data_IF_552350819929
#
_entry.id   IF_552350819929
#
_cell.length_a   1.000
_cell.length_b   1.000
_cell.length_c   1.000
_cell.angle_alpha   90.00
_cell.angle_beta   90.00
_cell.angle_gamma   90.00
#
_symmetry.space_group_name_H-M   'P 1'
#
loop_
_entity.id
_entity.type
_entity.pdbx_description
1 polymer ?
#
# COMPACT_ATOMS: atom_id res chain seq x y z
N UNK A 1 -26.37 6.81 -11.44
CA UNK A 1 -26.13 7.91 -11.81
C UNK A 1 -27.63 8.84 -11.50
N UNK A 2 -29.04 8.23 -11.44
CA UNK A 2 -30.18 9.57 -10.80
C UNK A 2 -29.64 9.53 -9.65
N UNK A 3 -29.28 8.84 -8.24
CA UNK A 3 -28.79 8.93 -7.15
C UNK A 3 -27.65 9.92 -6.91
N UNK A 4 -26.53 10.10 -7.81
CA UNK A 4 -25.66 11.12 -7.28
C UNK A 4 -25.79 12.44 -7.94
N UNK A 5 -26.54 12.77 -9.28
CA UNK A 5 -27.12 13.77 -9.64
C UNK A 5 -28.21 14.51 -8.12
N UNK A 6 -28.77 13.79 -7.92
CA UNK A 6 -29.80 14.18 -6.86
C UNK A 6 -29.10 14.49 -5.90
N UNK A 7 -28.30 14.00 -4.93
CA UNK A 7 -27.22 14.19 -4.18
C UNK A 7 -26.27 15.33 -4.38
N UNK A 8 -25.96 15.57 -5.37
CA UNK A 8 -25.04 16.91 -6.13
C UNK A 8 -25.97 18.31 -6.31
N UNK A 9 -27.37 17.80 -6.45
CA UNK A 9 -28.22 19.00 -6.91
C UNK A 9 -29.00 19.67 -5.47
N UNK A 10 -28.93 18.63 -4.40
CA UNK A 10 -29.03 19.13 -2.96
C UNK A 10 -28.07 19.28 -2.36
N UNK A 11 -26.47 19.07 -2.50
CA UNK A 11 -25.67 19.88 -1.83
C UNK A 11 -25.39 21.05 -2.42
N UNK A 12 -25.31 21.12 -3.64
CA UNK A 12 -24.92 22.36 -3.74
C UNK A 12 -25.64 23.89 -4.29
N UNK A 13 -27.20 22.72 -3.59
CA UNK A 13 -28.04 24.05 -3.41
C UNK A 13 -28.12 24.70 -2.09
N UNK A 14 -27.15 23.66 -1.30
CA UNK A 14 -26.81 24.55 0.00
C UNK A 14 -26.35 25.02 0.00
N UNK A 15 -25.13 24.49 -0.78
CA UNK A 15 -24.05 25.57 -1.15
C UNK A 15 -23.96 27.30 -1.35
N UNK A 16 -25.00 27.12 -2.48
CA UNK A 16 -25.32 28.18 -3.12
C UNK A 16 -25.65 29.38 -2.30
N UNK A 17 -26.95 28.90 -1.18
CA UNK A 17 -27.79 29.65 -0.16
C UNK A 17 -26.58 30.28 0.47
N UNK A 18 -25.76 29.67 1.03
CA UNK A 18 -24.60 30.06 2.25
C UNK A 18 -24.02 30.91 0.90
N UNK A 19 -23.34 30.76 0.45
CA UNK A 19 -22.45 31.76 -1.02
C UNK A 19 -23.12 33.04 -0.91
N UNK A 20 -24.60 32.99 -1.14
CA UNK A 20 -25.50 34.07 -0.97
C UNK A 20 -25.43 34.81 0.10
N UNK A 21 -25.68 34.00 1.44
CA UNK A 21 -25.81 34.19 2.70
C UNK A 21 -24.26 35.16 2.90
N UNK A 22 -23.56 34.40 3.11
CA UNK A 22 -21.84 35.10 2.97
C UNK A 22 -21.79 36.09 1.88
N UNK A 23 -22.18 36.43 1.11
CA UNK A 23 -21.58 37.84 -0.10
C UNK A 23 -22.99 38.97 0.57
N UNK A 24 -23.98 38.66 1.27
CA UNK A 24 -24.80 39.93 2.04
C UNK A 24 -24.30 40.13 2.98
N UNK A 25 -23.64 39.43 3.86
CA UNK A 25 -23.06 39.48 4.94
C UNK A 25 -21.40 40.35 4.60
N UNK A 26 -20.98 39.79 3.75
CA UNK A 26 -19.65 40.86 3.54
C UNK A 26 -20.24 42.40 2.75
N UNK A 27 -21.02 42.38 2.11
CA UNK A 27 -21.76 43.51 1.92
C UNK A 27 -22.17 44.35 2.87
N UNK A 28 -22.78 44.24 3.91
CA UNK A 28 -23.21 44.84 5.02
C UNK A 28 -21.86 44.91 6.34
N UNK A 29 -20.88 44.09 5.87
CA UNK A 29 -19.54 44.39 6.36
C UNK A 29 -18.87 43.54 6.04
N UNK A 30 -17.88 43.64 5.66
CA UNK A 30 -16.35 43.01 5.44
C UNK A 30 -16.25 42.10 6.27
N UNK A 31 -15.62 41.07 6.46
CA UNK A 31 -15.36 39.97 7.58
C UNK A 31 -14.31 38.95 6.98
N UNK A 32 -13.05 38.86 7.28
CA UNK A 32 -12.10 38.07 6.88
C UNK A 32 -12.76 36.16 6.76
N UNK A 33 -13.79 36.13 7.91
CA UNK A 33 -14.90 34.92 7.90
C UNK A 33 -15.74 34.96 7.02
N UNK A 34 -16.73 35.15 6.34
CA UNK A 34 -17.30 35.60 5.71
C UNK A 34 -17.02 35.35 4.46
N UNK A 35 -15.56 36.25 3.92
CA UNK A 35 -15.03 35.92 2.44
C UNK A 35 -14.16 34.91 2.12
N UNK A 36 -13.45 33.56 3.76
CA UNK A 36 -13.33 32.63 3.76
C UNK A 36 -14.53 31.66 3.25
N UNK A 37 -15.64 31.74 3.78
CA UNK A 37 -16.98 31.40 4.15
C UNK A 37 -17.27 30.78 2.68
N UNK A 38 -17.23 32.37 1.97
CA UNK A 38 -17.64 32.24 0.25
C UNK A 38 -16.46 31.38 -0.47
N UNK A 39 -14.97 31.79 -0.21
CA UNK A 39 -14.30 30.92 -0.75
C UNK A 39 -14.52 29.62 -0.42
N UNK A 40 -14.61 28.92 0.36
CA UNK A 40 -15.13 27.63 0.82
C UNK A 40 -16.51 27.00 -0.19
N UNK A 41 -17.24 28.02 -0.07
CA UNK A 41 -18.36 27.59 -1.13
C UNK A 41 -18.35 27.34 -2.21
N UNK A 42 -17.37 28.47 -2.78
CA UNK A 42 -17.45 28.72 -4.44
C UNK A 42 -16.08 27.23 -5.11
N UNK A 43 -15.10 27.40 -4.07
CA UNK A 43 -14.00 26.34 -4.03
C UNK A 43 -14.63 24.87 -4.28
N UNK A 44 -16.19 24.39 -3.44
CA UNK A 44 -16.72 23.05 -3.23
C UNK A 44 -17.46 22.84 -4.74
N UNK A 45 -18.54 23.46 -4.53
CA UNK A 45 -19.26 24.46 -6.18
C UNK A 45 -17.93 23.43 -7.33
N UNK A 46 -16.91 24.60 -7.27
CA UNK A 46 -16.12 24.01 -8.79
C UNK A 46 -15.44 22.76 -8.33
N UNK A 47 -15.29 22.19 -7.06
CA UNK A 47 -14.46 20.77 -7.52
C UNK A 47 -15.59 19.63 -8.01
N UNK A 48 -17.08 20.21 -7.19
CA UNK A 48 -18.10 18.71 -7.63
C UNK A 48 -18.82 18.95 -9.01
N UNK A 49 -18.99 20.13 -9.47
CA UNK A 49 -19.46 20.49 -11.09
C UNK A 49 -18.61 20.14 -12.16
N UNK A 50 -17.12 20.25 -11.89
CA UNK A 50 -15.95 20.30 -12.47
C UNK A 50 -15.86 18.29 -12.61
N UNK A 51 -16.47 17.25 -11.41
CA UNK A 51 -16.36 16.23 -11.59
C UNK A 51 -17.54 15.74 -12.43
N UNK A 52 -18.47 16.27 -12.13
CA UNK A 52 -20.33 16.23 -13.29
C UNK A 52 -20.34 16.63 -14.63
N UNK A 53 -18.82 16.63 -14.87
CA UNK A 53 -19.15 17.38 -16.12
C UNK A 53 -19.85 18.90 -16.49
N UNK A 54 -20.16 19.38 -15.45
CA UNK A 54 -21.14 20.68 -15.62
C UNK A 54 -19.97 21.95 -16.30
N UNK A 55 -19.54 22.07 -17.34
CA UNK A 55 -18.24 22.67 -17.54
C UNK A 55 -18.77 24.25 -17.53
N UNK A 56 -19.80 24.86 -17.43
CA UNK A 56 -20.09 26.36 -17.72
C UNK A 56 -20.24 26.49 -15.89
N UNK A 57 -20.38 25.83 -15.20
CA UNK A 57 -20.74 25.98 -14.10
C UNK A 57 -19.13 25.70 -13.29
N UNK A 58 -18.47 24.87 -13.39
CA UNK A 58 -16.76 24.58 -13.38
C UNK A 58 -16.17 26.13 -13.52
N UNK A 59 -16.27 26.15 -15.14
CA UNK A 59 -15.76 27.31 -15.21
C UNK A 59 -15.82 28.77 -14.52
N UNK A 60 -17.01 29.21 -14.65
CA UNK A 60 -17.48 30.21 -13.37
C UNK A 60 -16.97 30.67 -12.38
N UNK A 61 -17.31 28.99 -11.52
CA UNK A 61 -16.38 29.30 -9.98
C UNK A 61 -15.04 29.03 -10.08
N UNK A 62 -14.52 28.29 -10.78
CA UNK A 62 -12.89 28.66 -10.79
C UNK A 62 -12.37 30.19 -11.10
N UNK A 63 -13.43 30.97 -12.23
CA UNK A 63 -12.81 32.21 -12.70
C UNK A 63 -12.95 33.36 -10.99
N UNK A 64 -13.75 32.86 -9.94
CA UNK A 64 -14.67 33.41 -8.89
C UNK A 64 -13.55 33.21 -7.70
N UNK A 65 -13.57 31.79 -7.88
CA UNK A 65 -12.13 31.45 -6.93
C UNK A 65 -10.88 32.00 -6.95
N UNK A 66 -10.42 31.86 -8.03
CA UNK A 66 -8.92 32.72 -8.92
C UNK A 66 -9.31 34.25 -7.94
N UNK A 67 -10.26 34.43 -8.08
CA UNK A 67 -10.33 36.25 -7.77
C UNK A 67 -10.34 36.57 -6.11
N UNK A 68 -10.98 35.49 -5.69
CA UNK A 68 -11.28 34.99 -4.13
C UNK A 68 -10.20 35.04 -3.57
N UNK A 69 -9.12 33.95 -4.27
CA UNK A 69 -8.04 33.96 -3.53
C UNK A 69 -6.83 35.20 -3.90
N UNK A 70 -7.04 35.86 -4.69
CA UNK A 70 -5.84 37.03 -5.19
C UNK A 70 -6.60 38.20 -3.58
N UNK A 71 -7.60 37.87 -3.09
CA UNK A 71 -8.52 39.03 -2.02
C UNK A 71 -7.73 38.46 -1.07
N UNK A 72 -7.90 36.85 -0.58
CA UNK A 72 -7.34 36.33 0.42
C UNK A 72 -5.47 36.41 0.60
N UNK A 73 -5.16 36.51 -0.52
CA UNK A 73 -3.58 36.58 -0.39
C UNK A 73 -2.90 38.27 -0.17
N UNK A 74 -4.01 38.90 0.02
CA UNK A 74 -4.05 40.31 0.10
C UNK A 74 -3.67 41.32 -1.14
N UNK A 75 -3.86 40.05 -2.46
CA UNK A 75 -2.79 40.78 -3.70
C UNK A 75 -4.14 42.04 -4.17
N UNK A 76 -5.10 41.77 -4.18
CA UNK A 76 -6.39 41.99 -4.64
C UNK A 76 -7.30 42.65 -3.53
N UNK A 77 -7.82 43.78 -3.39
CA UNK A 77 -8.93 44.66 -2.05
C UNK A 77 -10.58 44.08 -2.81
N UNK A 78 -11.00 43.91 -1.65
CA UNK A 78 -12.39 43.29 -1.64
C UNK A 78 -13.47 44.63 -1.84
N UNK A 79 -13.67 45.63 -2.87
CA UNK A 79 -13.91 46.69 -3.34
C UNK A 79 -15.52 45.81 -3.80
N UNK A 80 -16.05 47.30 -4.54
CA UNK A 80 -17.23 47.27 -4.33
C UNK A 80 -17.73 46.30 -6.31
N UNK A 81 -16.11 46.29 -7.21
CA UNK A 81 -16.69 45.88 -8.08
C UNK A 81 -15.91 44.23 -8.11
N UNK A 82 -15.36 43.89 -6.99
CA UNK A 82 -15.12 42.46 -6.73
C UNK A 82 -16.32 42.11 -5.93
N UNK A 83 -17.03 42.77 -5.25
CA UNK A 83 -18.52 42.40 -4.37
C UNK A 83 -19.65 42.29 -5.59
N UNK A 84 -19.58 42.78 -6.83
CA UNK A 84 -20.91 43.18 -7.54
C UNK A 84 -20.71 41.88 -8.55
N UNK A 85 -18.92 41.80 -9.09
CA UNK A 85 -18.85 40.27 -9.59
C UNK A 85 -19.34 39.36 -9.32
N UNK A 86 -18.72 39.28 -8.18
CA UNK A 86 -19.41 37.73 -7.23
C UNK A 86 -20.38 37.77 -6.90
N UNK A 87 -21.46 38.28 -6.72
CA UNK A 87 -22.93 38.39 -7.12
C UNK A 87 -23.90 37.41 -8.39
N UNK A 88 -23.15 38.18 -9.40
CA UNK A 88 -22.97 38.23 -11.07
C UNK A 88 -22.85 36.99 -11.20
N UNK A 89 -21.69 36.04 -10.85
CA UNK A 89 -21.28 34.61 -10.71
C UNK A 89 -22.00 34.09 -10.29
N UNK A 90 -22.34 34.41 -9.20
CA UNK A 90 -22.91 33.37 -8.21
C UNK A 90 -24.97 32.86 -8.63
N UNK A 91 -25.39 34.05 -9.38
CA UNK A 91 -26.56 34.44 -9.58
C UNK A 91 -26.81 33.63 -11.17
N UNK A 92 -25.84 33.75 -12.17
CA UNK A 92 -25.29 33.00 -13.41
C UNK A 92 -24.82 31.22 -12.63
N UNK A 93 -24.31 31.17 -11.83
CA UNK A 93 -24.14 29.58 -11.43
C UNK A 93 -25.51 29.24 -10.75
N UNK A 94 -26.06 29.81 -9.86
CA UNK A 94 -27.82 29.55 -9.84
C UNK A 94 -28.78 29.24 -11.06
N UNK A 95 -28.57 29.94 -11.94
CA UNK A 95 -29.04 29.64 -12.98
C UNK A 95 -29.04 28.92 -13.85
N UNK A 96 -27.46 28.35 -14.17
CA UNK A 96 -26.89 27.14 -14.61
C UNK A 96 -27.01 25.90 -13.74
N UNK A 97 -27.14 25.58 -12.39
CA UNK A 97 -27.81 24.74 -12.04
C UNK A 97 -29.16 24.38 -12.11
N UNK A 98 -30.13 25.49 -11.96
CA UNK A 98 -31.30 25.34 -12.43
C UNK A 98 -32.04 24.86 -13.64
N UNK A 99 -30.91 24.79 -14.35
CA UNK A 99 -31.29 24.23 -16.02
C UNK A 99 -30.76 22.75 -15.95
N UNK A 100 -29.60 22.26 -14.96
CA UNK A 100 -29.05 21.22 -15.57
C UNK A 100 -29.93 20.38 -14.70
N UNK A 101 -30.38 21.12 -13.30
CA UNK A 101 -31.55 20.11 -12.62
C UNK A 101 -32.62 20.01 -13.14
N UNK A 102 -33.38 20.91 -14.22
CA UNK A 102 -34.61 20.54 -15.10
C UNK A 102 -33.89 19.37 -16.66
N UNK A 103 -33.27 19.85 -16.79
CA UNK A 103 -33.19 19.66 -18.07
C UNK A 103 -31.56 18.58 -17.97
N UNK A 104 -30.93 17.89 -17.47
CA UNK A 104 -29.98 17.27 -17.37
C UNK A 104 -29.63 16.26 -19.18
N UNK A 105 -28.41 17.56 -19.46
CA UNK A 105 -28.12 17.01 -20.76
C UNK A 105 -28.26 17.57 -22.27
N UNK A 106 -29.45 18.89 -21.78
CA UNK A 106 -29.60 19.52 -22.98
C UNK A 106 -28.81 20.59 -23.01
N UNK A 107 -28.93 20.94 -24.34
CA UNK A 107 -27.73 21.90 -24.62
C UNK A 107 -28.46 23.16 -24.75
N UNK A 108 -27.31 24.17 -23.42
CA UNK A 108 -27.92 25.54 -22.80
C UNK A 108 -28.20 26.47 -24.23
N UNK A 109 -29.06 27.37 -24.34
CA UNK A 109 -28.99 28.22 -25.29
C UNK A 109 -28.39 29.33 -25.98
N UNK A 110 -28.48 29.77 -26.84
CA UNK A 110 -27.76 30.68 -27.40
C UNK A 110 -27.43 31.57 -26.58
N UNK A 111 -28.73 32.58 -26.24
CA UNK A 111 -28.66 33.77 -25.13
C UNK A 111 -28.16 33.52 -24.02
N UNK A 112 -28.05 32.45 -23.46
CA UNK A 112 -27.43 32.15 -22.46
C UNK A 112 -25.97 31.92 -22.65
N UNK A 113 -25.36 31.33 -23.46
CA UNK A 113 -24.19 31.12 -23.66
C UNK A 113 -23.40 32.58 -24.09
N UNK A 114 -24.26 33.64 -24.88
CA UNK A 114 -23.78 35.29 -24.83
C UNK A 114 -23.76 35.61 -23.82
N UNK A 115 -24.63 35.50 -22.68
CA UNK A 115 -24.42 36.32 -21.56
C UNK A 115 -22.83 35.50 -20.55
N UNK A 116 -22.74 34.26 -20.92
CA UNK A 116 -21.76 33.39 -19.90
C UNK A 116 -20.54 34.04 -20.44
N UNK A 117 -20.42 34.09 -21.70
CA UNK A 117 -19.29 34.45 -22.44
C UNK A 117 -18.72 36.07 -22.02
N UNK A 118 -19.80 37.02 -22.03
CA UNK A 118 -19.75 37.97 -21.35
C UNK A 118 -19.48 38.47 -20.23
N UNK A 119 -19.81 37.47 -19.09
CA UNK A 119 -19.36 37.39 -17.56
C UNK A 119 -17.57 36.74 -17.81
N UNK A 120 -17.49 35.39 -18.06
CA UNK A 120 -15.99 35.12 -18.84
C UNK A 120 -15.07 36.30 -19.05
N UNK A 121 -15.25 37.05 -19.64
CA UNK A 121 -14.58 37.96 -20.50
C UNK A 121 -13.99 39.13 -19.02
N UNK A 122 -15.58 39.64 -18.23
CA UNK A 122 -14.84 40.86 -17.32
C UNK A 122 -14.23 39.78 -16.30
N UNK A 123 -14.21 38.83 -15.83
CA UNK A 123 -13.39 37.51 -14.97
C UNK A 123 -12.02 38.08 -15.00
N UNK A 124 -11.56 37.54 -16.78
CA UNK A 124 -10.11 37.27 -17.27
C UNK A 124 -9.80 39.19 -17.11
N UNK A 125 -10.37 39.79 -17.51
CA UNK A 125 -10.25 41.38 -17.72
C UNK A 125 -9.98 41.82 -16.23
N UNK A 126 -10.43 40.92 -15.01
CA UNK A 126 -10.10 41.34 -13.40
C UNK A 126 -8.65 40.72 -13.40
N UNK A 127 -8.96 39.41 -13.68
CA UNK A 127 -7.08 38.08 -13.40
C UNK A 127 -5.92 38.60 -14.24
N UNK A 128 -6.48 38.88 -15.66
CA UNK A 128 -5.55 39.78 -16.11
C UNK A 128 -4.85 41.34 -16.00
N UNK A 129 -5.45 41.91 -15.60
CA UNK A 129 -4.67 43.39 -14.60
C UNK A 129 -3.98 42.81 -13.40
N UNK A 130 -4.18 41.91 -12.50
CA UNK A 130 -3.27 41.16 -11.59
C UNK A 130 -2.18 40.60 -11.91
N UNK A 131 -2.39 39.26 -13.03
CA UNK A 131 -1.28 38.79 -13.67
C UNK A 131 -0.20 39.54 -14.24
N UNK A 132 -0.79 40.62 -15.08
CA UNK A 132 0.83 41.63 -15.35
C UNK A 132 1.26 42.66 -14.87
N UNK A 133 1.62 41.88 -13.48
CA UNK A 133 2.38 42.18 -12.30
C UNK A 133 3.33 41.06 -11.24
N UNK A 134 2.87 40.02 -11.97
CA UNK A 134 3.49 38.45 -11.77
C UNK A 134 3.67 37.57 -12.39
N UNK A 135 5.37 36.65 -12.62
CA UNK A 135 5.32 35.76 -13.58
C UNK A 135 4.32 34.48 -13.03
N UNK A 136 4.14 33.98 -14.74
CA UNK A 136 3.66 32.64 -14.83
C UNK A 136 3.94 31.06 -14.19
N UNK A 137 3.67 30.89 -13.79
CA UNK A 137 2.96 28.86 -13.46
C UNK A 137 2.07 28.61 -14.42
N UNK A 138 1.89 27.41 -15.38
CA UNK A 138 1.21 27.30 -15.58
C UNK A 138 1.07 25.36 -15.71
N UNK A 139 0.38 24.87 -15.34
CA UNK A 139 -0.32 23.55 -15.32
C UNK A 139 -1.62 22.73 -15.86
N UNK A 140 -1.46 21.88 -16.35
CA UNK A 140 -2.49 21.68 -17.62
C UNK A 140 -3.30 19.98 -16.94
N UNK A 141 -4.80 19.83 -17.14
CA UNK A 141 -5.21 18.34 -16.72
C UNK A 141 -5.71 17.81 -17.96
N UNK A 142 -6.01 17.04 -18.23
CA UNK A 142 -6.85 16.34 -19.34
C UNK A 142 -7.77 14.67 -18.73
N UNK A 143 -8.68 14.69 -19.22
CA UNK A 143 -10.31 13.49 -18.80
C UNK A 143 -10.11 12.38 -19.36
N UNK A 144 -10.98 11.54 -18.33
CA UNK A 144 -11.37 10.23 -18.60
C UNK A 144 -12.34 9.47 -20.04
N UNK A 145 -12.69 8.22 -20.02
CA UNK A 145 -13.71 7.89 -20.41
C UNK A 145 -13.96 6.44 -19.89
N UNK A 146 -15.70 6.18 -19.66
CA UNK A 146 -16.27 5.05 -18.87
C UNK A 146 -16.39 4.02 -19.96
N UNK A 147 -16.68 2.41 -19.66
CA UNK A 147 -18.23 2.54 -18.70
C UNK A 147 -18.74 0.52 -18.46
N UNK A 148 -19.76 0.36 -17.66
CA UNK A 148 -20.56 -0.61 -17.60
C UNK A 148 -20.35 -2.26 -16.51
N UNK A 149 -21.19 -1.84 -15.48
CA UNK A 149 -22.33 -2.60 -15.10
C UNK A 149 -22.41 -4.02 -14.67
N UNK A 150 -22.56 -4.31 -13.25
CA UNK A 150 -22.86 -5.72 -12.36
C UNK A 150 -22.82 -7.03 -11.95
N UNK A 151 -22.35 -7.36 -10.82
CA UNK A 151 -23.33 -8.62 -10.39
C UNK A 151 -22.62 -9.53 -9.61
N UNK A 152 -22.40 -9.81 -8.08
CA UNK A 152 -21.78 -10.92 -7.52
C UNK A 152 -21.06 -11.63 -7.11
N UNK A 153 -20.17 -11.99 -6.42
CA UNK A 153 -19.24 -13.00 -5.56
C UNK A 153 -18.20 -13.34 -5.76
N UNK A 154 -17.35 -13.06 -4.40
CA UNK A 154 -16.24 -12.86 -4.09
C UNK A 154 -15.47 -14.24 -5.17
N UNK A 155 -14.88 -13.43 -6.43
CA UNK A 155 -14.01 -14.31 -7.03
C UNK A 155 -12.78 -13.57 -7.27
N UNK A 156 -11.49 -13.75 -6.62
CA UNK A 156 -9.81 -13.03 -6.96
C UNK A 156 -9.78 -13.46 -8.44
N UNK A 157 -9.89 -12.76 -9.20
CA UNK A 157 -9.32 -12.68 -10.84
C UNK A 157 -8.22 -13.46 -10.83
N UNK A 158 -7.05 -13.94 -11.18
CA UNK A 158 -5.68 -14.34 -11.65
C UNK A 158 -5.58 -13.38 -12.56
N UNK A 159 -4.42 -12.75 -12.54
CA UNK A 159 -3.64 -11.57 -13.27
C UNK A 159 -3.47 -10.42 -12.87
N UNK A 160 -5.01 -9.65 -12.05
CA UNK A 160 -5.04 -8.36 -11.72
C UNK A 160 -4.26 -8.11 -10.16
N UNK A 161 -3.59 -7.19 -10.43
CA UNK A 161 -2.63 -5.94 -9.40
C UNK A 161 -4.02 -6.57 -7.86
N UNK A 162 -3.51 -6.28 -6.75
CA UNK A 162 -3.83 -5.88 -5.38
C UNK A 162 -3.22 -5.28 -4.76
N UNK A 163 -4.22 -3.95 -4.37
CA UNK A 163 -3.86 -2.96 -3.67
C UNK A 163 -4.48 -2.76 -2.15
N UNK A 164 -3.29 -2.42 -1.25
CA UNK A 164 -4.29 -1.94 0.03
C UNK A 164 -4.31 -0.05 -0.29
N UNK A 165 -4.98 0.13 -0.09
CA UNK A 165 -5.44 1.62 -0.40
C UNK A 165 -5.85 2.44 0.51
N UNK A 166 -5.05 3.36 1.12
CA UNK A 166 -5.74 4.59 2.32
C UNK A 166 -5.90 5.72 1.99
N UNK A 167 -6.82 6.39 1.64
CA UNK A 167 -7.21 7.42 1.25
C UNK A 167 -7.62 8.58 2.54
N UNK A 168 -7.07 9.43 2.73
CA UNK A 168 -7.09 10.49 3.84
C UNK A 168 -7.88 11.66 2.60
N UNK A 169 -9.41 12.01 3.70
CA UNK A 169 -10.13 13.01 3.16
C UNK A 169 -10.21 14.04 3.96
N UNK A 170 -9.91 15.38 3.15
CA UNK A 170 -10.20 16.70 3.62
C UNK A 170 -11.79 16.94 4.30
N UNK A 171 -11.34 17.32 5.98
CA UNK A 171 -12.37 17.47 6.84
C UNK A 171 -13.05 19.00 6.68
N UNK A 172 -12.32 20.01 5.77
CA UNK A 172 -12.72 21.55 5.74
C UNK A 172 -13.86 21.45 4.22
N UNK A 173 -13.65 20.16 3.41
CA UNK A 173 -14.66 20.00 2.52
C UNK A 173 -16.10 19.82 2.86
N UNK A 174 -16.80 20.73 2.83
CA UNK A 174 -18.65 20.55 2.59
C UNK A 174 -19.25 19.88 2.02
N UNK A 175 -18.40 19.53 1.02
CA UNK A 175 -19.14 18.28 -0.40
C UNK A 175 -18.78 16.75 -0.10
N UNK A 176 -17.67 16.20 1.15
CA UNK A 176 -17.62 15.06 1.15
C UNK A 176 -18.14 14.31 0.61
N UNK A 177 -19.92 13.99 0.81
CA UNK A 177 -20.04 13.13 0.13
C UNK A 177 -20.10 12.61 -1.72
N UNK A 178 -19.89 13.75 -1.88
CA UNK A 178 -19.99 13.72 -3.51
C UNK A 178 -18.21 13.07 -3.50
N UNK A 179 -17.27 13.54 -3.22
CA UNK A 179 -15.86 13.10 -2.88
C UNK A 179 -16.06 11.23 -2.32
N UNK A 180 -16.61 11.64 -1.46
CA UNK A 180 -16.64 9.73 -1.06
C UNK A 180 -17.08 8.95 -2.27
N UNK A 181 -18.60 9.40 -2.70
CA UNK A 181 -19.29 8.86 -4.18
C UNK A 181 -18.44 8.68 -5.32
N UNK A 182 -17.58 9.65 -5.38
CA UNK A 182 -16.79 9.44 -6.66
C UNK A 182 -15.52 8.23 -6.56
N UNK A 183 -15.00 8.40 -5.28
CA UNK A 183 -13.79 7.40 -5.00
C UNK A 183 -14.41 6.12 -5.14
N UNK A 184 -15.58 6.21 -3.96
CA UNK A 184 -16.20 4.64 -4.44
C UNK A 184 -16.74 4.14 -6.10
N UNK A 185 -17.07 5.01 -6.42
CA UNK A 185 -17.41 5.00 -8.06
C UNK A 185 -16.67 4.64 -9.08
N UNK A 186 -15.29 5.08 -8.57
CA UNK A 186 -13.96 5.11 -9.85
C UNK A 186 -13.46 4.20 -9.32
N UNK A 187 -13.55 3.82 -7.84
CA UNK A 187 -12.58 2.41 -7.53
C UNK A 187 -13.47 1.32 -8.06
N UNK A 188 -15.17 0.70 -8.06
CA UNK A 188 -15.57 0.43 -8.82
C UNK A 188 -15.76 0.14 -10.27
N UNK A 189 -15.07 0.89 -10.84
CA UNK A 189 -15.07 1.37 -12.29
C UNK A 189 -14.14 0.83 -12.39
N UNK A 190 -12.79 0.96 -11.95
CA UNK A 190 -11.23 0.55 -12.44
C UNK A 190 -10.87 -0.97 -11.78
N UNK A 191 -11.57 -1.58 -10.99
CA UNK A 191 -11.33 -2.68 -10.29
C UNK A 191 -12.57 -2.87 -9.12
N UNK A 192 -12.11 -4.17 -7.96
CA UNK A 192 -12.93 -4.77 -7.39
C UNK A 192 -12.20 -4.38 -6.20
N UNK A 193 -13.69 -3.12 -5.01
CA UNK A 193 -12.68 -3.66 -3.50
C UNK A 193 -13.64 -4.70 -2.82
N UNK A 194 -12.35 -5.27 -2.01
CA UNK A 194 -12.50 -6.53 -1.63
C UNK A 194 -12.76 -6.40 -0.30
N UNK A 195 -12.26 -5.08 0.82
CA UNK A 195 -12.49 -5.16 1.98
C UNK A 195 -12.49 -3.17 1.97
N UNK A 196 -13.27 -2.93 2.62
CA UNK A 196 -13.28 -1.66 2.84
C UNK A 196 -13.82 -0.92 4.41
N UNK A 197 -13.25 -0.03 5.32
CA UNK A 197 -13.07 0.67 6.29
C UNK A 197 -13.31 2.15 6.57
N UNK A 198 -14.34 3.34 6.48
CA UNK A 198 -15.40 2.69 6.78
C UNK A 198 -15.71 1.49 5.29
N UNK A 199 -17.42 0.81 5.46
CA UNK A 199 -18.16 0.24 4.87
C UNK A 199 -18.60 1.16 3.66
N UNK A 200 -18.17 0.73 2.32
CA UNK A 200 -18.46 0.95 0.92
C UNK A 200 -20.23 1.21 0.96
N UNK A 201 -21.07 0.93 1.64
CA UNK A 201 -21.89 1.85 2.10
C UNK A 201 -22.65 2.49 2.53
N UNK A 202 -21.82 2.71 3.39
CA UNK A 202 -21.46 4.18 4.23
C UNK A 202 -20.99 5.46 3.95
N UNK A 203 -19.97 5.32 3.07
CA UNK A 203 -19.37 6.30 2.04
C UNK A 203 -20.33 6.73 0.92
N UNK A 204 -21.86 5.88 0.72
CA UNK A 204 -22.97 5.98 -0.64
C UNK A 204 -24.14 6.60 0.42
N UNK A 205 -24.23 6.59 1.67
CA UNK A 205 -25.01 6.76 2.48
C UNK A 205 -25.09 8.75 2.33
N UNK A 206 -26.09 8.98 1.96
CA UNK A 206 -26.60 10.70 2.09
C UNK A 206 -27.09 10.61 3.98
N UNK A 207 -27.45 9.74 4.56
CA UNK A 207 -27.87 10.14 5.81
C UNK A 207 -26.77 10.40 7.15
N UNK A 208 -25.62 10.40 6.84
CA UNK A 208 -24.43 10.15 7.91
C UNK A 208 -23.73 12.02 7.42
N UNK A 209 -24.30 13.06 8.35
CA UNK A 209 -23.53 13.59 8.65
C UNK A 209 -22.30 13.61 9.20
N UNK A 210 -21.68 12.59 9.64
CA UNK A 210 -20.49 12.12 9.76
C UNK A 210 -19.22 12.47 8.86
N UNK A 211 -18.69 13.52 9.16
CA UNK A 211 -17.46 13.89 7.91
C UNK A 211 -16.07 12.38 8.15
N UNK A 212 -15.68 11.75 7.69
CA UNK A 212 -14.99 11.01 7.65
C UNK A 212 -13.08 11.77 7.62
N UNK A 213 -12.70 11.24 8.28
CA UNK A 213 -10.79 11.65 7.76
C UNK A 213 -10.37 11.02 7.04
N UNK A 214 -10.70 9.27 6.74
CA UNK A 214 -10.00 8.43 6.57
C UNK A 214 -11.01 6.85 5.85
N UNK A 215 -10.42 6.81 4.68
CA UNK A 215 -10.84 5.42 3.70
C UNK A 215 -9.59 4.63 3.44
N UNK A 216 -10.37 2.99 4.44
CA UNK A 216 -8.87 2.32 3.85
C UNK A 216 -9.93 1.05 3.14
N UNK A 217 -9.09 0.49 2.02
CA UNK A 217 -9.84 -0.42 1.52
C UNK A 217 -8.70 -1.14 0.62
N UNK A 218 -9.30 -2.65 0.53
CA UNK A 218 -7.94 -3.64 -0.18
C UNK A 218 -8.82 -3.78 -1.63
N UNK A 219 -8.20 -3.49 -2.95
CA UNK A 219 -8.83 -2.98 -4.11
C UNK A 219 -7.95 -4.25 -5.08
N UNK A 220 -8.96 -4.11 -5.86
CA UNK A 220 -7.65 -5.80 -6.87
C UNK A 220 -8.15 -4.77 -8.20
N UNK A 221 -7.43 -4.66 -9.55
CA UNK A 221 -7.24 -3.96 -10.37
C UNK A 221 -6.46 -4.05 -11.45
N UNK A 222 -6.43 -4.68 -12.78
CA UNK A 222 -5.52 -4.85 -13.69
C UNK A 222 -4.67 -3.69 -13.99
N UNK A 223 -4.77 -2.50 -13.55
CA UNK A 223 -4.13 -1.50 -13.48
C UNK A 223 -3.16 -1.43 -12.31
N UNK A 224 -2.00 -0.46 -13.07
CA UNK A 224 -0.47 -0.43 -11.84
C UNK A 224 -1.03 0.73 -11.03
N UNK A 225 -0.59 0.70 -9.98
CA UNK A 225 -0.74 1.75 -8.91
C UNK A 225 -0.54 3.49 -9.08
N UNK A 226 0.60 3.76 -10.11
CA UNK A 226 0.22 4.88 -10.78
C UNK A 226 -0.88 5.23 -11.36
N UNK A 227 -1.35 4.27 -12.20
CA UNK A 227 -2.99 4.42 -12.58
C UNK A 227 -3.89 4.54 -11.68
N UNK A 228 -3.89 3.49 -10.80
CA UNK A 228 -4.66 3.68 -9.79
C UNK A 228 -4.64 4.91 -8.99
N UNK A 229 -3.88 5.54 -8.66
CA UNK A 229 -3.71 6.91 -7.89
C UNK A 229 -4.39 8.06 -8.52
N UNK A 230 -3.73 8.12 -10.00
CA UNK A 230 -4.93 8.86 -10.90
C UNK A 230 -5.99 8.94 -11.20
N UNK A 231 -6.36 7.86 -11.01
CA UNK A 231 -8.12 7.76 -10.75
C UNK A 231 -8.70 8.32 -10.02
N UNK A 232 -8.21 7.96 -8.81
CA UNK A 232 -8.40 7.97 -7.23
C UNK A 232 -8.23 9.06 -6.67
N UNK A 233 -7.30 10.34 -7.23
CA UNK A 233 -6.72 11.72 -6.75
C UNK A 233 -7.83 12.42 -7.16
N UNK A 234 -8.97 12.67 -6.94
CA UNK A 234 -10.35 13.48 -6.73
C UNK A 234 -10.17 14.47 -5.66
N UNK A 235 -10.68 15.61 -6.20
CA UNK A 235 -10.51 17.19 -5.37
C UNK A 235 -11.16 16.51 -4.26
N UNK A 236 -10.50 17.07 -2.99
CA UNK A 236 -10.04 17.05 -1.56
C UNK A 236 -9.95 15.91 -0.52
N UNK A 237 -8.84 15.14 -1.62
CA UNK A 237 -8.08 14.41 -1.23
C UNK A 237 -7.07 14.42 -0.21
N UNK A 238 -6.93 14.85 0.47
CA UNK A 238 -5.58 15.13 1.38
C UNK A 238 -4.25 14.68 1.06
N UNK A 239 -4.54 12.71 0.56
CA UNK A 239 -3.19 11.65 0.91
C UNK A 239 -3.64 10.35 0.39
N UNK A 240 -3.35 10.07 -0.61
CA UNK A 240 -3.42 8.64 -1.01
C UNK A 240 -2.03 7.87 -0.94
N UNK A 241 -2.45 7.06 -0.21
CA UNK A 241 -1.46 5.56 0.12
C UNK A 241 -2.04 4.21 -0.42
N UNK A 242 -0.76 4.12 -1.76
CA UNK A 242 -1.35 2.86 -2.04
C UNK A 242 0.02 2.12 -2.42
N UNK A 243 -0.46 0.73 -1.57
CA UNK A 243 0.55 -0.59 -1.80
C UNK A 243 0.07 -1.35 -2.15
N UNK A 244 1.00 -2.23 -2.90
CA UNK A 244 0.42 -3.30 -3.79
C UNK A 244 0.75 -4.60 -3.03
N UNK A 245 -0.39 -4.98 -2.28
CA UNK A 245 -0.46 -6.67 -1.33
C UNK A 245 0.10 -7.44 -2.33
N UNK A 246 0.28 -7.92 -3.46
CA UNK A 246 1.14 -8.62 -4.33
C UNK A 246 2.51 -8.48 -4.59
N UNK A 247 3.14 -6.75 -4.23
CA UNK A 247 4.56 -6.92 -4.10
C UNK A 247 4.87 -6.62 -2.85
N UNK A 248 4.11 -6.77 -1.84
CA UNK A 248 4.65 -6.87 -0.43
C UNK A 248 5.15 -7.90 -0.47
N UNK A 249 5.57 -8.56 -1.16
CA UNK A 249 6.77 -9.90 -1.13
C UNK A 249 7.67 -9.16 -1.43
N UNK A 250 8.04 -8.34 -1.91
CA UNK A 250 9.57 -7.90 -2.72
C UNK A 250 9.63 -6.56 -2.03
N UNK A 251 8.68 -5.50 -2.09
CA UNK A 251 9.04 -4.39 -1.08
C UNK A 251 9.32 -4.33 0.69
N UNK A 252 8.17 -5.41 0.89
CA UNK A 252 8.30 -5.60 2.50
C UNK A 252 10.08 -6.18 3.18
N UNK A 253 11.01 -5.79 1.89
CA UNK A 253 12.51 -5.78 2.58
C UNK A 253 12.76 -4.24 2.90
N UNK A 254 12.46 -3.99 4.04
CA UNK A 254 13.23 -2.20 4.52
C UNK A 254 14.51 -1.94 4.31
N UNK A 255 14.88 -2.56 3.34
CA UNK A 255 16.47 -2.12 3.05
C UNK A 255 16.26 -1.52 1.68
N UNK A 256 17.13 0.11 2.17
CA UNK A 256 16.91 0.74 0.87
C UNK A 256 18.73 0.35 0.39
N UNK A 257 19.05 -0.97 0.41
CA UNK A 257 19.85 -1.38 -0.14
C UNK A 257 20.16 -1.61 -1.87
N UNK A 258 21.08 -1.56 -2.21
CA UNK A 258 21.53 -2.14 -3.13
C UNK A 258 21.24 -3.83 -3.25
N UNK A 259 21.68 -4.30 -4.46
CA UNK A 259 21.52 -5.73 -4.93
C UNK A 259 22.69 -6.16 -3.95
N UNK A 260 23.76 -5.81 -4.39
CA UNK A 260 25.34 -6.00 -3.58
C UNK A 260 25.35 -6.19 -2.24
N UNK A 261 24.59 -4.97 -1.39
CA UNK A 261 24.51 -5.18 -0.54
C UNK A 261 23.45 -6.04 0.25
N UNK A 262 21.95 -6.44 -0.20
CA UNK A 262 21.07 -7.49 0.03
C UNK A 262 21.71 -8.98 0.04
N UNK A 263 22.98 -9.22 -1.01
CA UNK A 263 23.28 -10.25 -1.07
C UNK A 263 24.33 -11.02 -0.17
N UNK A 264 25.49 -9.58 0.57
CA UNK A 264 26.17 -9.36 1.34
C UNK A 264 25.46 -9.78 2.76
N UNK A 265 24.41 -9.31 3.36
CA UNK A 265 23.32 -9.35 4.29
C UNK A 265 23.10 -11.03 3.99
N UNK A 266 22.36 -11.67 3.47
CA UNK A 266 21.40 -13.05 3.06
C UNK A 266 22.77 -13.88 2.90
N UNK A 267 24.37 -13.47 2.54
CA UNK A 267 25.84 -14.00 3.28
C UNK A 267 26.05 -14.59 4.26
N UNK A 268 26.07 -13.45 5.42
CA UNK A 268 25.85 -13.00 6.94
C UNK A 268 25.04 -14.11 7.46
N UNK A 269 23.76 -13.88 7.24
CA UNK A 269 22.84 -14.61 8.01
C UNK A 269 22.97 -16.36 7.52
N UNK A 270 23.53 -16.30 6.54
CA UNK A 270 23.53 -17.55 5.62
C UNK A 270 24.57 -18.42 6.37
N UNK A 271 25.97 -17.95 6.85
CA UNK A 271 27.12 -18.28 7.69
C UNK A 271 26.69 -18.58 8.64
N UNK A 272 25.93 -17.26 9.73
CA UNK A 272 26.07 -17.65 10.98
C UNK A 272 25.21 -18.60 11.32
N UNK A 273 23.72 -18.87 10.18
CA UNK A 273 22.65 -20.17 10.35
C UNK A 273 23.57 -21.03 10.62
N UNK A 274 24.64 -21.42 9.62
CA UNK A 274 25.56 -22.65 9.50
C UNK A 274 26.50 -23.05 10.65
N UNK A 275 26.83 -21.88 11.39
CA UNK A 275 27.59 -22.08 12.78
C UNK A 275 27.15 -22.96 13.60
N UNK A 276 25.67 -23.73 13.26
CA UNK A 276 25.18 -24.53 14.42
C UNK A 276 25.90 -25.67 14.12
N UNK A 277 26.91 -26.13 13.13
CA UNK A 277 27.66 -27.66 13.02
C UNK A 277 28.64 -27.12 14.06
N UNK A 278 29.25 -26.13 14.67
CA UNK A 278 30.16 -26.36 15.30
C UNK A 278 29.61 -26.42 16.99
N UNK A 279 28.57 -26.32 17.05
CA UNK A 279 27.91 -26.76 18.25
C UNK A 279 27.47 -27.81 18.79
N UNK A 280 27.05 -28.65 17.22
CA UNK A 280 26.56 -29.83 17.05
C UNK A 280 27.48 -30.75 17.05
N UNK A 281 28.79 -30.87 16.31
CA UNK A 281 30.25 -31.38 15.60
C UNK A 281 31.25 -31.19 16.51
N UNK A 282 31.67 -32.08 17.31
CA UNK A 282 32.90 -31.31 17.81
C UNK A 282 34.16 -31.94 16.66
N UNK A 283 34.40 -30.43 15.89
CA UNK A 283 35.40 -30.82 14.63
C UNK A 283 36.66 -29.46 15.00
N UNK A 284 37.73 -29.59 13.91
CA UNK A 284 38.83 -29.05 14.01
C UNK A 284 38.82 -27.83 14.01
N UNK A 285 39.11 -27.45 15.24
CA UNK A 285 39.04 -25.99 16.07
C UNK A 285 39.67 -24.60 15.21
N UNK A 286 40.87 -24.82 14.02
CA UNK A 286 41.78 -24.12 13.34
C UNK A 286 40.60 -23.51 12.58
N UNK A 287 39.91 -24.57 12.15
CA UNK A 287 39.03 -24.17 10.76
C UNK A 287 38.24 -23.66 10.85
N UNK A 288 37.22 -23.72 12.03
CA UNK A 288 36.43 -22.76 12.94
C UNK A 288 36.28 -21.86 13.43
N UNK A 289 37.83 -21.31 14.43
CA UNK A 289 37.99 -20.07 14.13
C UNK A 289 38.46 -19.13 13.31
N UNK A 290 39.11 -19.52 11.96
CA UNK A 290 39.23 -19.34 10.78
C UNK A 290 37.55 -18.57 9.92
N UNK A 291 36.30 -19.07 10.18
CA UNK A 291 34.96 -19.31 9.47
C UNK A 291 34.32 -18.03 10.18
N UNK A 292 34.66 -18.40 11.87
CA UNK A 292 34.42 -17.42 12.71
C UNK A 292 34.97 -15.96 12.35
N UNK A 293 35.69 -15.93 12.23
CA UNK A 293 36.83 -14.76 12.12
C UNK A 293 36.55 -14.42 10.72
N UNK A 294 35.94 -14.83 9.34
CA UNK A 294 35.66 -14.09 8.43
C UNK A 294 34.38 -13.90 9.01
N UNK A 295 33.57 -14.26 9.12
CA UNK A 295 32.00 -14.20 9.48
C UNK A 295 31.88 -12.49 10.41
N UNK A 296 32.86 -12.79 11.46
CA UNK A 296 33.14 -11.57 12.00
C UNK A 296 33.20 -10.00 10.82
N UNK A 297 34.41 -10.18 10.49
CA UNK A 297 34.29 -9.87 9.07
C UNK A 297 33.59 -9.43 8.03
N UNK A 298 32.75 -9.99 7.69
CA UNK A 298 31.73 -9.79 6.88
C UNK A 298 30.01 -8.61 7.30
N UNK A 299 30.07 -9.36 8.65
CA UNK A 299 29.39 -8.72 9.83
C UNK A 299 29.46 -6.88 9.86
N UNK A 300 30.89 -6.64 10.00
CA UNK A 300 31.13 -5.04 10.24
C UNK A 300 31.14 -4.61 9.10
N UNK A 301 30.85 -5.28 7.47
CA UNK A 301 31.03 -4.62 6.60
C UNK A 301 29.65 -4.08 6.39
N UNK A 302 28.57 -5.35 7.09
CA UNK A 302 26.71 -5.24 6.86
C UNK A 302 26.38 -3.88 8.26
N UNK A 303 27.17 -3.57 9.28
CA UNK A 303 27.02 -2.71 9.67
C UNK A 303 27.44 -1.68 9.54
N UNK A 304 28.12 -1.11 8.77
CA UNK A 304 28.38 0.08 8.02
C UNK A 304 27.52 0.24 6.67
N UNK A 305 26.13 -0.10 5.78
CA UNK A 305 25.72 0.03 5.29
C UNK A 305 24.46 1.36 6.16
N UNK A 306 23.87 2.24 5.49
CA UNK A 306 23.27 3.24 5.76
C UNK A 306 22.14 3.13 5.58
N UNK A 307 21.38 1.72 4.78
CA UNK A 307 20.02 1.39 4.41
C UNK A 307 19.57 -0.02 5.02
N UNK A 308 19.88 -0.05 6.44
CA UNK A 308 19.06 -1.21 6.93
C UNK A 308 18.23 -0.56 7.99
N UNK A 309 17.05 -1.23 8.18
CA UNK A 309 16.32 -1.42 9.44
C UNK A 309 16.93 -1.06 10.31
N UNK A 310 16.18 -0.30 11.49
CA UNK A 310 16.93 -0.32 12.72
C UNK A 310 16.86 -1.74 13.49
N UNK A 311 15.60 -2.59 13.59
CA UNK A 311 15.67 -4.02 13.95
C UNK A 311 17.23 -4.97 13.63
N UNK A 312 17.04 -4.77 12.63
CA UNK A 312 18.02 -5.52 11.51
C UNK A 312 19.51 -5.26 11.99
N UNK A 313 19.58 -3.78 12.06
CA UNK A 313 20.77 -3.27 12.60
C UNK A 313 21.19 -3.84 13.77
N UNK A 314 20.50 -3.89 14.73
CA UNK A 314 20.53 -4.13 15.95
C UNK A 314 20.84 -5.37 16.23
N UNK A 315 20.05 -6.37 15.10
CA UNK A 315 20.38 -7.79 15.52
C UNK A 315 21.54 -8.23 14.79
N UNK A 316 22.24 -7.39 14.06
CA UNK A 316 23.72 -7.96 13.09
C UNK A 316 24.40 -7.22 14.39
N UNK A 317 24.01 -6.34 15.22
CA UNK A 317 25.41 -6.03 16.05
C UNK A 317 25.31 -6.48 16.84
N UNK A 318 23.92 -7.50 17.44
CA UNK A 318 24.27 -8.53 18.25
C UNK A 318 24.97 -10.27 18.11
N UNK A 319 25.13 -10.48 16.63
CA UNK A 319 25.92 -11.14 16.10
C UNK A 319 27.23 -10.68 15.88
N UNK A 320 28.03 -9.72 15.65
CA UNK A 320 28.89 -9.03 15.85
C UNK A 320 29.16 -9.26 17.00
N UNK A 321 28.73 -9.06 18.22
CA UNK A 321 29.21 -9.31 19.85
C UNK A 321 29.08 -10.41 20.12
N UNK A 322 28.47 -11.68 19.57
CA UNK A 322 28.84 -13.24 20.05
C UNK A 322 29.88 -13.50 19.33
N UNK A 323 29.81 -12.72 18.09
CA UNK A 323 31.33 -13.38 17.54
C UNK A 323 32.13 -12.86 17.83
N UNK A 324 32.39 -11.63 18.23
CA UNK A 324 33.70 -11.19 18.99
C UNK A 324 34.12 -12.12 20.58
N UNK A 325 32.78 -12.60 21.17
CA UNK A 325 32.81 -13.30 22.09
C UNK A 325 33.48 -14.68 21.95
N UNK A 326 32.70 -15.35 21.38
CA UNK A 326 33.59 -16.93 20.29
C UNK A 326 35.02 -16.48 19.93
N UNK A 327 35.34 -15.49 19.83
CA UNK A 327 37.02 -14.94 19.52
C UNK A 327 38.11 -14.78 20.53
N UNK A 328 37.35 -14.23 21.47
CA UNK A 328 37.64 -13.75 22.80
C UNK A 328 38.53 -14.86 23.74
N UNK A 329 39.88 -14.45 23.59
CA UNK A 329 41.15 -15.61 24.45
C UNK A 329 40.33 -15.78 26.14
N UNK A 330 39.13 -15.20 26.54
CA UNK A 330 38.64 -15.31 27.92
C UNK A 330 37.69 -16.88 27.39
N UNK A 331 37.66 -17.29 26.77
CA UNK A 331 36.60 -18.25 26.20
C UNK A 331 37.75 -19.47 26.01
N UNK A 332 38.69 -19.19 25.66
CA UNK A 332 39.91 -19.88 25.44
C UNK A 332 40.98 -20.14 26.06
N UNK A 333 40.87 -20.27 27.12
CA UNK A 333 42.06 -21.10 28.06
C UNK A 333 42.55 -22.22 28.48
N UNK A 334 41.55 -22.93 28.75
CA UNK A 334 41.96 -24.29 29.08
C UNK A 334 40.52 -25.05 28.37
N UNK A 335 41.02 -26.40 28.36
CA UNK A 335 39.69 -27.26 27.55
C UNK A 335 38.71 -27.99 28.26
N UNK A 336 38.79 -28.00 30.40
CA UNK A 336 38.37 -27.98 31.19
C UNK A 336 37.36 -26.74 30.81
N UNK A 337 37.52 -25.18 30.77
CA UNK A 337 36.24 -24.62 30.89
C UNK A 337 35.39 -24.21 29.93
N UNK A 338 35.97 -25.03 28.55
CA UNK A 338 34.98 -25.02 26.90
C UNK A 338 33.88 -25.62 27.30
N UNK A 339 33.29 -26.56 28.07
CA UNK A 339 32.42 -27.51 28.70
C UNK A 339 31.19 -26.69 29.02
N UNK A 340 31.63 -25.50 30.16
CA UNK A 340 30.59 -25.15 31.34
C UNK A 340 30.06 -23.68 30.21
N UNK A 341 30.71 -23.29 29.97
CA UNK A 341 30.78 -22.08 28.76
C UNK A 341 29.68 -22.68 27.38
N UNK A 342 30.46 -23.60 27.08
CA UNK A 342 29.65 -24.51 26.02
C UNK A 342 27.81 -24.30 26.07
N UNK A 343 27.17 -24.83 27.51
CA UNK A 343 25.85 -24.84 26.91
C UNK A 343 24.98 -23.55 27.11
N UNK A 344 25.90 -22.40 27.64
CA UNK A 344 25.47 -21.34 27.72
C UNK A 344 25.52 -20.23 26.76
N UNK A 345 26.75 -20.47 25.68
CA UNK A 345 26.77 -19.85 24.46
C UNK A 345 25.92 -20.84 23.35
N UNK A 346 25.64 -22.07 23.64
CA UNK A 346 25.02 -22.79 22.95
C UNK A 346 23.16 -22.46 22.83
N UNK A 347 22.63 -21.89 24.00
CA UNK A 347 21.67 -21.58 24.55
C UNK A 347 21.46 -20.10 23.76
N UNK A 348 22.73 -19.22 23.43
CA UNK A 348 22.17 -17.94 23.52
C UNK A 348 22.34 -18.08 22.01
N UNK A 349 23.36 -19.07 21.23
CA UNK A 349 23.45 -19.33 19.99
C UNK A 349 22.12 -20.06 19.29
N UNK A 350 20.87 -20.84 20.02
CA UNK A 350 19.54 -21.21 19.77
C UNK A 350 18.90 -19.97 19.80
N UNK A 351 18.31 -19.59 20.93
CA UNK A 351 18.06 -18.08 20.76
C UNK A 351 18.08 -17.22 19.97
N UNK A 352 19.34 -17.04 19.24
CA UNK A 352 19.43 -16.02 18.41
C UNK A 352 19.34 -16.08 17.21
N UNK A 353 19.02 -17.91 16.89
CA UNK A 353 18.49 -18.45 15.54
C UNK A 353 16.91 -18.92 15.27
N UNK A 354 16.45 -18.84 16.32
CA UNK A 354 15.11 -18.55 16.44
C UNK A 354 14.63 -16.82 16.41
N UNK A 355 15.56 -16.52 17.09
CA UNK A 355 15.31 -14.50 16.84
C UNK A 355 15.69 -14.24 15.25
N UNK A 356 16.78 -14.88 14.61
CA UNK A 356 16.96 -14.76 13.30
C UNK A 356 15.33 -14.95 12.49
N UNK A 357 14.83 -16.36 12.55
CA UNK A 357 13.88 -16.62 12.21
C UNK A 357 12.74 -15.67 12.03
N UNK A 358 12.31 -15.57 13.34
CA UNK A 358 11.49 -14.48 13.20
C UNK A 358 11.64 -13.15 12.88
N UNK A 359 12.84 -12.54 12.95
CA UNK A 359 13.22 -11.04 12.11
C UNK A 359 12.51 -11.44 10.57
N UNK A 360 13.03 -12.80 10.37
CA UNK A 360 13.11 -12.59 9.08
C UNK A 360 12.38 -13.84 8.27
N UNK A 361 11.57 -13.91 8.66
CA UNK A 361 10.68 -14.80 8.09
C UNK A 361 9.90 -14.39 7.06
N UNK A 362 9.11 -15.01 6.27
CA UNK A 362 8.85 -14.28 4.82
C UNK A 362 9.30 -12.93 4.22
N UNK A 363 10.28 -12.33 4.49
CA UNK A 363 10.92 -11.80 3.92
C UNK A 363 12.24 -11.77 3.33
N UNK A 364 13.54 -12.77 3.74
CA UNK A 364 14.56 -12.85 3.70
C UNK A 364 14.51 -14.30 4.01
N UNK A 365 15.75 -15.28 3.00
CA UNK A 365 16.13 -16.59 3.64
C UNK A 365 15.26 -17.27 3.83
N UNK A 366 13.96 -17.33 4.72
CA UNK A 366 12.93 -18.21 4.97
C UNK A 366 11.85 -17.86 4.54
N UNK A 367 11.00 -18.73 3.65
CA UNK A 367 9.54 -18.54 3.13
C UNK A 367 8.61 -19.39 3.74
N UNK A 368 7.80 -18.67 4.19
CA UNK A 368 6.77 -20.26 5.08
C UNK A 368 5.65 -19.96 4.05
N UNK A 369 4.99 -21.24 3.81
CA UNK A 369 3.38 -21.30 2.94
C UNK A 369 2.76 -22.49 3.30
N UNK A 370 1.17 -22.17 3.91
CA UNK A 370 0.41 -23.14 4.83
C UNK A 370 -0.35 -23.23 3.85
N UNK A 371 -0.17 -25.04 3.37
CA UNK A 371 -1.57 -25.53 2.97
C UNK A 371 -2.99 -25.72 3.43
N UNK A 372 -3.81 -25.57 2.62
CA UNK A 372 -5.29 -25.82 3.09
C UNK A 372 -6.38 -26.50 2.38
N UNK A 373 -7.37 -26.90 3.16
CA UNK A 373 -8.57 -27.62 2.57
C UNK A 373 -9.36 -26.69 1.59
N UNK A 374 -8.52 -25.92 1.01
CA UNK A 374 -9.47 -25.20 0.09
C UNK A 374 -9.58 -24.90 -1.03
N UNK A 375 -8.79 -26.11 -2.08
CA UNK A 375 -8.46 -26.29 -3.26
C UNK A 375 -7.80 -25.37 -3.99
N UNK A 376 -7.01 -24.28 -3.37
CA UNK A 376 -5.86 -23.73 -4.21
C UNK A 376 -4.53 -24.13 -3.49
N UNK A 377 -4.30 -25.29 -3.11
CA UNK A 377 -3.21 -25.67 -3.00
C UNK A 377 -2.15 -25.91 -4.36
N UNK A 378 -2.48 -26.13 -5.25
CA UNK A 378 -2.13 -26.32 -6.79
C UNK A 378 -1.22 -24.81 -7.02
N UNK A 379 -2.61 -23.43 -6.92
CA UNK A 379 -1.86 -22.46 -6.76
C UNK A 379 -1.06 -22.15 -5.79
N UNK A 380 -0.83 -22.47 -4.93
CA UNK A 380 0.11 -21.85 -3.79
C UNK A 380 1.59 -22.49 -4.04
N UNK A 381 1.33 -23.71 -4.95
CA UNK A 381 2.68 -24.62 -5.19
C UNK A 381 3.25 -23.83 -6.38
N UNK A 382 2.13 -23.09 -7.64
CA UNK A 382 2.97 -22.56 -8.89
C UNK A 382 2.93 -21.23 -8.43
N UNK A 383 2.35 -21.01 -7.29
CA UNK A 383 3.42 -19.07 -6.14
C UNK A 383 4.82 -19.42 -6.19
N UNK A 384 4.85 -20.43 -5.36
CA UNK A 384 5.91 -21.16 -4.81
C UNK A 384 7.09 -20.66 -5.80
N UNK A 385 7.08 -20.91 -7.07
CA UNK A 385 7.68 -21.88 -8.28
C UNK A 385 8.00 -20.66 -9.42
N UNK A 386 7.01 -19.25 -9.33
CA UNK A 386 7.23 -18.64 -10.17
C UNK A 386 7.55 -17.09 -9.55
N UNK A 387 6.50 -16.87 -8.41
CA UNK A 387 7.12 -15.90 -7.42
C UNK A 387 8.01 -15.48 -6.53
N UNK A 388 8.39 -16.92 -5.77
CA UNK A 388 9.85 -16.11 -5.19
C UNK A 388 10.70 -15.93 -5.88
N UNK A 389 11.18 -14.77 -5.49
CA UNK A 389 12.87 -14.11 -5.60
C UNK A 389 13.83 -15.09 -4.96
N UNK A 390 15.03 -15.92 -5.99
CA UNK A 390 15.48 -17.13 -5.68
C UNK A 390 16.74 -16.56 -5.05
N UNK A 391 17.05 -15.35 -5.37
CA UNK A 391 18.45 -14.58 -4.96
C UNK A 391 18.11 -14.72 -3.28
N UNK A 392 17.10 -14.42 -3.06
CA UNK A 392 16.64 -13.79 -1.50
C UNK A 392 15.73 -15.19 -0.56
N UNK A 393 15.21 -16.23 -0.78
CA UNK A 393 14.86 -17.03 -0.16
C UNK A 393 16.22 -18.45 -0.20
N UNK A 394 16.60 -18.97 0.53
CA UNK A 394 17.44 -20.25 0.29
C UNK A 394 16.55 -21.55 1.23
N UNK A 395 15.23 -21.11 2.14
CA UNK A 395 14.94 -22.07 2.80
C UNK A 395 13.27 -21.78 2.88
N UNK A 396 12.40 -22.90 2.64
CA UNK A 396 11.11 -22.39 2.02
C UNK A 396 10.48 -23.78 3.00
N UNK A 397 9.29 -23.59 3.96
CA UNK A 397 8.74 -24.35 4.67
C UNK A 397 7.36 -24.38 4.12
N UNK A 398 6.71 -25.33 3.75
CA UNK A 398 5.74 -25.44 3.36
C UNK A 398 4.91 -26.32 4.83
N UNK A 399 3.89 -26.15 4.81
CA UNK A 399 2.84 -26.83 6.27
C UNK A 399 1.64 -27.30 5.98
N UNK A 400 2.10 -28.25 5.98
CA UNK A 400 0.73 -29.25 5.49
C UNK A 400 0.07 -29.80 6.95
N UNK A 401 0.57 -29.67 8.37
CA UNK A 401 -0.68 -29.57 9.51
C UNK A 401 -2.20 -29.58 9.04
N UNK A 402 -2.36 -28.92 8.55
CA UNK A 402 -4.00 -28.49 8.35
C UNK A 402 -4.93 -29.24 7.34
N UNK A 403 -3.92 -29.80 6.68
CA UNK A 403 -4.57 -31.08 5.45
C UNK A 403 -5.05 -32.37 5.70
N UNK A 404 -5.76 -33.09 5.31
CA UNK A 404 -5.85 -34.65 5.97
C UNK A 404 -5.14 -35.61 4.82
N UNK A 405 -4.75 -35.27 3.64
CA UNK A 405 -4.05 -35.70 2.84
C UNK A 405 -4.10 -34.69 1.50
N UNK A 406 -2.88 -34.72 0.91
CA UNK A 406 -2.32 -34.60 -0.15
C UNK A 406 -2.96 -35.29 -1.92
N UNK A 407 -3.70 -34.61 -2.26
CA UNK A 407 -4.51 -35.23 -3.75
C UNK A 407 -3.38 -35.41 -4.64
N UNK A 408 -3.24 -36.24 -5.83
CA UNK A 408 -2.75 -36.84 -6.67
C UNK A 408 -2.25 -35.49 -7.73
N UNK A 409 -2.55 -34.34 -7.58
CA UNK A 409 -2.45 -33.25 -8.46
C UNK A 409 -1.10 -32.41 -7.79
N UNK A 410 -1.62 -32.23 -5.97
CA UNK A 410 -1.14 -31.68 -5.13
C UNK A 410 0.18 -32.10 -4.67
N UNK A 411 0.46 -33.56 -4.99
CA UNK A 411 1.43 -34.17 -4.81
C UNK A 411 2.49 -34.26 -6.06
N UNK A 412 1.95 -34.38 -6.91
CA UNK A 412 2.72 -34.20 -8.66
C UNK A 412 3.12 -32.77 -8.48
N UNK A 413 2.56 -31.63 -8.00
CA UNK A 413 2.97 -30.13 -7.87
C UNK A 413 4.07 -30.02 -7.35
N UNK A 414 4.22 -30.87 -5.56
CA UNK A 414 4.96 -30.34 -4.76
C UNK A 414 6.31 -31.52 -5.09
N UNK A 415 6.20 -32.64 -6.29
CA UNK A 415 6.98 -33.52 -6.38
C UNK A 415 8.28 -32.02 -7.81
N UNK A 416 7.18 -31.38 -8.07
CA UNK A 416 8.05 -30.31 -9.40
C UNK A 416 8.62 -29.13 -8.73
N UNK A 417 7.78 -28.56 -7.80
CA UNK A 417 8.73 -27.47 -6.62
C UNK A 417 9.56 -27.88 -6.16
N UNK A 418 10.14 -29.50 -5.66
CA UNK A 418 10.97 -29.86 -4.94
C UNK A 418 12.00 -29.99 -5.79
N UNK A 419 12.07 -30.92 -7.54
CA UNK A 419 12.91 -30.67 -8.15
C UNK A 419 13.41 -29.60 -8.28
N UNK A 420 12.70 -28.34 -9.23
CA UNK A 420 13.17 -27.51 -9.36
C UNK A 420 13.98 -26.06 -7.93
N UNK A 421 13.56 -26.56 -6.76
CA UNK A 421 14.21 -26.19 -5.85
C UNK A 421 15.96 -26.67 -5.44
N UNK A 422 15.77 -27.76 -5.65
CA UNK A 422 16.86 -28.60 -5.43
C UNK A 422 18.05 -28.18 -6.27
N UNK A 423 17.60 -28.13 -7.94
CA UNK A 423 18.02 -27.88 -8.92
C UNK A 423 18.72 -25.61 -9.03
N UNK A 424 18.15 -25.20 -7.76
CA UNK A 424 18.09 -23.91 -7.77
C UNK A 424 18.81 -23.47 -6.04
N UNK A 425 19.56 -24.88 -5.53
CA UNK A 425 19.83 -24.61 -4.57
C UNK A 425 18.81 -24.09 -3.38
N UNK A 426 17.73 -24.16 -3.26
CA UNK A 426 16.72 -23.83 -2.31
C UNK A 426 16.44 -24.92 -1.59
N UNK A 427 16.19 -24.85 -0.12
CA UNK A 427 16.10 -25.79 0.24
C UNK A 427 14.64 -25.92 1.01
N UNK A 428 13.64 -27.54 0.38
CA UNK A 428 12.54 -27.44 0.80
C UNK A 428 12.22 -28.61 1.99
N UNK A 429 10.96 -28.13 3.12
CA UNK A 429 10.94 -28.80 4.37
C UNK A 429 9.62 -28.47 4.22
N UNK A 430 8.92 -29.71 4.98
CA UNK A 430 7.57 -29.50 5.38
C UNK A 430 7.54 -29.48 6.82
N UNK A 431 6.13 -28.78 7.53
CA UNK A 431 5.55 -28.92 8.94
C UNK A 431 4.51 -29.67 8.75
N UNK A 432 5.02 -30.64 9.53
CA UNK A 432 3.53 -32.26 9.53
C UNK A 432 3.49 -32.04 11.11
N UNK A 433 2.94 -31.34 11.62
CA UNK A 433 2.40 -31.07 13.12
C UNK A 433 1.11 -31.64 13.59
N UNK A 434 0.20 -32.03 11.79
CA UNK A 434 -1.12 -32.34 12.30
C UNK A 434 -1.65 -33.83 12.76
N UNK A 435 -3.31 -33.58 12.88
CA UNK A 435 -3.80 -34.72 13.73
C UNK A 435 -3.53 -35.73 12.33
N UNK A 436 -3.10 -35.99 11.55
CA UNK A 436 -3.08 -36.80 9.88
C UNK A 436 -1.93 -36.85 9.97
N UNK A 437 -0.84 -36.28 10.48
CA UNK A 437 0.99 -36.62 10.65
C UNK A 437 1.17 -37.88 10.23
N UNK A 438 0.85 -39.27 10.65
CA UNK A 438 1.64 -40.13 10.61
C UNK A 438 1.21 -40.86 8.84
N UNK A 439 -0.14 -40.82 8.61
CA UNK A 439 -0.74 -40.68 7.49
C UNK A 439 -0.14 -39.65 6.30
N UNK A 440 0.15 -38.64 6.43
CA UNK A 440 0.98 -37.83 5.21
C UNK A 440 2.62 -38.13 5.46
N UNK A 441 2.97 -38.26 6.39
CA UNK A 441 4.49 -38.83 6.61
C UNK A 441 4.67 -40.03 5.63
N UNK A 442 3.86 -41.27 5.72
CA UNK A 442 3.91 -42.59 5.02
C UNK A 442 3.62 -42.05 3.67
N UNK A 443 2.67 -41.42 3.31
CA UNK A 443 2.47 -40.69 1.54
C UNK A 443 3.93 -40.20 1.24
N UNK A 444 4.60 -39.45 1.83
CA UNK A 444 5.90 -38.57 1.28
C UNK A 444 7.09 -39.83 0.95
N UNK A 445 7.37 -40.38 2.14
CA UNK A 445 8.31 -41.33 2.26
C UNK A 445 7.93 -42.31 0.98
N UNK A 446 7.24 -43.04 1.06
CA UNK A 446 6.18 -44.26 0.04
C UNK A 446 7.01 -43.20 -1.55
N UNK A 447 6.80 -42.26 -1.99
CA UNK A 447 7.25 -41.60 -3.13
C UNK A 447 8.62 -41.07 -3.49
N UNK A 448 9.49 -42.44 -3.72
CA UNK A 448 11.18 -42.10 -3.52
C UNK A 448 11.80 -40.50 -3.88
N UNK A 449 10.81 -39.81 -4.87
CA UNK A 449 11.31 -38.37 -5.64
C UNK A 449 11.73 -37.37 -4.46
N UNK A 450 10.36 -37.42 -3.40
CA UNK A 450 10.00 -36.18 -2.22
C UNK A 450 10.37 -36.97 -1.39
N UNK A 451 11.21 -38.55 -0.90
CA UNK A 451 11.16 -38.85 0.38
C UNK A 451 11.59 -38.85 1.34
N UNK A 452 12.93 -37.67 0.69
CA UNK A 452 13.97 -36.89 1.12
C UNK A 452 14.15 -36.09 2.01
N UNK A 453 12.12 -35.37 1.41
CA UNK A 453 11.82 -34.27 2.28
C UNK A 453 12.10 -34.40 3.62
N UNK A 454 12.71 -33.78 4.54
CA UNK A 454 12.68 -33.32 5.79
C UNK A 454 11.09 -32.97 6.32
N UNK A 455 10.82 -33.84 7.24
CA UNK A 455 9.45 -33.34 8.22
C UNK A 455 9.74 -33.13 9.21
N UNK A 456 9.25 -31.52 9.76
CA UNK A 456 9.32 -31.57 11.51
C UNK A 456 7.59 -31.28 11.94
N UNK A 457 7.79 -31.63 13.26
CA UNK A 457 6.51 -31.46 13.95
C UNK A 457 5.98 -30.03 13.74
N UNK A 458 6.80 -28.74 14.11
CA UNK A 458 6.26 -27.61 14.14
C UNK A 458 7.14 -26.76 13.59
N UNK A 459 7.69 -25.42 13.44
CA UNK A 459 8.24 -23.76 12.90
C UNK A 459 9.56 -24.24 13.84
N UNK A 460 9.52 -24.34 14.77
CA UNK A 460 10.52 -23.87 16.07
C UNK A 460 11.67 -25.47 15.88
N UNK A 461 10.72 -26.46 15.91
CA UNK A 461 11.97 -27.56 15.48
C UNK A 461 11.94 -27.49 14.12
N UNK A 462 11.67 -27.20 12.54
CA UNK A 462 12.17 -27.25 11.52
C UNK A 462 13.88 -26.30 11.96
N UNK A 463 13.43 -25.03 12.22
CA UNK A 463 14.40 -24.16 12.54
C UNK A 463 15.82 -24.30 12.76
N UNK A 464 15.21 -25.14 13.99
CA UNK A 464 16.38 -25.60 15.13
C UNK A 464 17.13 -26.63 14.69
N UNK A 465 16.30 -27.65 13.98
CA UNK A 465 16.69 -29.32 13.93
C UNK A 465 16.93 -28.97 11.90
N UNK A 466 16.84 -28.11 11.10
CA UNK A 466 17.28 -28.13 10.01
C UNK A 466 19.06 -28.77 9.71
N UNK A 467 18.85 -29.62 9.75
CA UNK A 467 20.11 -30.69 9.48
C UNK A 467 20.71 -30.51 8.44
N UNK A 468 21.32 -29.37 7.70
CA UNK A 468 21.96 -29.23 6.42
C UNK A 468 23.06 -30.24 6.35
N UNK A 469 22.71 -31.38 5.46
CA UNK A 469 24.27 -32.08 5.18
C UNK A 469 25.51 -32.85 5.38
N UNK A 470 24.94 -33.58 5.71
CA UNK A 470 25.96 -35.32 5.30
C UNK A 470 25.91 -35.20 3.80
N UNK A 471 26.44 -34.44 3.03
CA UNK A 471 27.15 -35.19 1.81
C UNK A 471 28.12 -33.84 1.75
#
# INVERSE_FOLDING_TARGET
MSNLLDVFFEETGELLEKAEEHLVEIEKSYSDEGLNGLFRCIHSIKGSSATLDFREIATLSHKLEDILNYVRDGKLEFDKEILDISFRVVDEIIVLFNLHRESYGEEIDEATTEKLEGIKILLDNIISRITSNGDREVVTLEKENSNRIYGEKITLEEGANSYFIRIMLDTEDLMQSITRFIIVNTMNEIGKVVYSNPPMRFMLSSESSSLIEKYECIFNTELDAEMVYNKIDVPYVKRISIVNIRDEYLEKLEFRLSSEEVDLLIGVLTCFYRLKNYFTQKQNYIEEKREITDLYGEVKKVLNLTGIDMRIHTFIKEIGIFLSLLLSDVILPNANNFIKLSNNVDSLYLSMIERLYQVFKNKLIFKYVELNADGRNIERFEDLVNRIPRNIFKYVAVDISKIKILEYDELKKLIEVYKRFNEEGIVLYLINGGSHRKRLYNIIESINIIADIKQYSNESEAVLYNDFILK
#
